data_IF_395643779647
#
_entry.id   IF_395643779647
#
_cell.length_a   1.000
_cell.length_b   1.000
_cell.length_c   1.000
_cell.angle_alpha   90.00
_cell.angle_beta   90.00
_cell.angle_gamma   90.00
#
_symmetry.space_group_name_H-M   'P 1'
#
loop_
_entity.id
_entity.type
_entity.pdbx_description
1 polymer ?
#
# COMPACT_ATOMS: atom_id res chain seq x y z
N UNK A 1 15.80 9.36 13.95
CA UNK A 1 14.36 9.59 15.03
C UNK A 1 13.33 8.90 14.92
N UNK A 2 13.35 8.03 16.19
CA UNK A 2 12.35 7.30 15.75
C UNK A 2 10.44 8.14 15.97
N UNK A 3 10.80 8.97 17.00
CA UNK A 3 9.16 10.10 16.54
C UNK A 3 8.41 9.71 15.71
N UNK A 4 9.43 10.01 14.63
CA UNK A 4 9.33 10.60 12.79
C UNK A 4 8.49 8.98 12.82
N UNK A 5 9.16 8.17 12.76
CA UNK A 5 8.73 6.80 11.68
C UNK A 5 7.30 6.25 12.41
N UNK A 6 7.23 6.69 13.82
CA UNK A 6 5.90 6.27 14.47
C UNK A 6 4.43 7.16 14.05
N UNK A 7 5.17 8.20 13.65
CA UNK A 7 4.05 9.33 13.56
C UNK A 7 3.70 8.82 11.52
N UNK A 8 5.00 8.89 11.23
CA UNK A 8 4.58 8.56 9.57
C UNK A 8 3.63 6.70 9.37
N UNK A 9 3.97 6.26 10.72
CA UNK A 9 3.09 4.86 10.55
C UNK A 9 1.85 5.33 10.70
N UNK A 10 1.21 6.20 11.75
CA UNK A 10 0.10 7.34 11.85
C UNK A 10 -0.68 7.68 10.81
N UNK A 11 0.05 8.28 10.24
CA UNK A 11 -0.31 8.76 9.08
C UNK A 11 -0.91 7.82 8.09
N UNK A 12 0.23 6.82 7.33
CA UNK A 12 -0.31 6.23 6.95
C UNK A 12 -1.61 5.09 6.86
N UNK A 13 -1.12 4.87 8.23
CA UNK A 13 -2.95 3.96 8.59
C UNK A 13 -4.30 5.30 8.46
N UNK A 14 -4.22 6.06 8.96
CA UNK A 14 -5.13 6.99 8.26
C UNK A 14 -5.55 7.43 6.84
N UNK A 15 -3.99 7.54 6.04
CA UNK A 15 -4.51 7.25 5.00
C UNK A 15 -5.47 6.39 3.94
N UNK A 16 -4.92 4.53 4.25
CA UNK A 16 -5.38 3.70 4.30
C UNK A 16 -7.12 3.90 4.90
N UNK A 17 -7.69 4.47 5.84
CA UNK A 17 -8.77 4.39 6.18
C UNK A 17 -9.75 5.61 5.55
N UNK A 18 -8.98 6.26 5.13
CA UNK A 18 -9.49 6.85 4.17
C UNK A 18 -9.94 6.78 2.80
N UNK A 19 -9.12 5.97 2.27
CA UNK A 19 -9.39 5.23 0.98
C UNK A 19 -10.29 4.74 0.07
N UNK A 20 -11.49 4.46 0.81
CA UNK A 20 -13.11 4.87 0.23
C UNK A 20 -13.50 5.77 -0.47
N UNK A 21 -12.89 6.93 0.20
CA UNK A 21 -13.36 8.54 -0.10
C UNK A 21 -12.42 9.21 -0.99
N UNK A 22 -11.04 8.44 -1.50
CA UNK A 22 -9.98 9.06 -2.61
C UNK A 22 -11.05 8.85 -3.57
N UNK A 23 -11.04 10.08 -4.73
CA UNK A 23 -11.51 10.34 -5.89
C UNK A 23 -10.26 10.18 -6.86
N UNK A 24 -9.05 10.69 -6.93
CA UNK A 24 -7.66 11.03 -7.57
C UNK A 24 -7.15 9.87 -7.29
N UNK A 25 -6.15 8.89 -8.22
CA UNK A 25 -4.86 8.07 -8.37
C UNK A 25 -3.97 8.86 -7.90
N UNK A 26 -4.02 9.91 -7.58
CA UNK A 26 -2.78 10.85 -6.86
C UNK A 26 -2.81 10.70 -5.33
N UNK A 27 -4.23 10.77 -4.89
CA UNK A 27 -4.47 10.60 -3.50
C UNK A 27 -3.66 8.82 -3.08
N UNK A 28 -4.76 8.17 -4.03
CA UNK A 28 -4.07 6.20 -3.35
C UNK A 28 -2.73 6.60 -3.79
N UNK A 29 -1.89 6.54 -4.98
CA UNK A 29 -0.47 6.66 -4.90
C UNK A 29 0.23 6.97 -4.00
N UNK A 30 0.14 8.49 -3.03
CA UNK A 30 0.24 8.52 -1.77
C UNK A 30 0.62 7.76 -0.33
N UNK A 31 -0.53 6.75 -0.92
CA UNK A 31 -0.14 5.82 0.20
C UNK A 31 0.79 4.97 0.26
N UNK A 32 1.22 4.67 -1.26
CA UNK A 32 2.46 3.79 -1.42
C UNK A 32 3.82 4.17 -1.21
N UNK A 33 3.82 5.39 -1.47
CA UNK A 33 4.66 6.43 -1.72
C UNK A 33 5.33 6.78 -0.26
N UNK A 34 4.08 6.98 0.78
CA UNK A 34 4.32 6.81 2.55
C UNK A 34 4.83 5.18 2.55
N UNK A 35 4.30 4.41 2.59
CA UNK A 35 4.51 2.94 2.97
C UNK A 35 6.63 3.19 2.18
N UNK A 36 6.98 3.45 1.11
CA UNK A 36 8.43 3.16 0.94
C UNK A 36 9.55 3.92 1.88
N UNK A 37 8.23 5.18 1.58
CA UNK A 37 9.22 6.01 3.07
C UNK A 37 9.60 5.27 4.29
N UNK A 38 8.40 5.16 5.03
CA UNK A 38 8.30 4.27 6.35
C UNK A 38 10.03 3.06 6.21
N UNK A 39 9.51 2.26 5.30
CA UNK A 39 10.30 1.84 4.95
C UNK A 39 12.11 1.48 4.70
N UNK A 40 12.08 2.97 4.50
CA UNK A 40 13.52 3.62 4.00
C UNK A 40 14.15 4.04 5.36
N UNK A 41 13.61 4.29 6.36
CA UNK A 41 13.35 4.88 7.67
C UNK A 41 13.68 3.52 8.17
N UNK A 42 13.29 2.25 8.14
CA UNK A 42 13.59 1.10 8.75
C UNK A 42 14.68 0.39 8.67
N UNK A 43 14.95 0.40 7.16
CA UNK A 43 16.42 0.03 7.09
C UNK A 43 17.75 0.79 7.53
N UNK A 44 17.73 1.85 8.07
CA UNK A 44 18.83 2.91 8.55
C UNK A 44 18.15 2.89 10.10
N UNK A 45 16.74 2.58 10.70
CA UNK A 45 16.67 2.09 11.96
C UNK A 45 16.68 0.98 12.27
N UNK A 46 17.10 0.79 13.83
CA UNK A 46 16.46 -0.85 14.38
C UNK A 46 14.94 -0.23 14.69
N UNK A 47 14.02 -0.96 14.68
CA UNK A 47 12.67 -0.28 15.15
C UNK A 47 12.39 -1.63 16.27
N UNK A 48 11.59 -1.50 16.85
CA UNK A 48 11.03 -1.59 17.86
C UNK A 48 9.87 -2.48 17.63
N UNK A 49 9.86 -3.80 18.44
CA UNK A 49 8.49 -4.63 18.03
C UNK A 49 6.79 -4.21 18.07
N UNK A 50 6.83 -2.92 18.47
CA UNK A 50 5.58 -2.56 18.73
C UNK A 50 5.73 -1.45 17.34
N UNK A 51 6.47 -1.10 16.76
CA UNK A 51 6.50 0.04 15.38
C UNK A 51 6.55 -1.01 14.50
N UNK A 52 6.94 -2.21 14.39
CA UNK A 52 6.74 -3.17 13.54
C UNK A 52 5.25 -3.83 13.44
N UNK A 53 4.89 -4.09 14.68
CA UNK A 53 3.20 -4.41 14.84
C UNK A 53 2.19 -3.55 14.43
N UNK A 54 2.50 -1.98 14.55
CA UNK A 54 1.33 -1.02 14.11
C UNK A 54 1.80 -1.65 12.73
N UNK A 55 3.19 -1.34 11.92
CA UNK A 55 2.96 -1.34 10.20
C UNK A 55 2.33 -2.64 9.70
N UNK A 56 2.30 -3.87 10.50
CA UNK A 56 1.80 -5.00 10.15
C UNK A 56 0.29 -4.53 10.09
N UNK A 57 -0.35 -4.22 11.20
CA UNK A 57 -1.86 -3.40 11.33
C UNK A 57 -2.46 -2.74 9.70
N UNK A 58 -1.29 -1.44 9.63
CA UNK A 58 -1.49 -0.46 8.73
C UNK A 58 -1.73 -1.19 7.56
N UNK A 59 -0.49 -2.04 7.31
CA UNK A 59 -0.16 -3.29 6.27
C UNK A 59 -1.54 -4.29 5.70
N UNK A 60 -2.26 -4.74 6.37
CA UNK A 60 -3.16 -5.57 7.08
C UNK A 60 -5.11 -4.98 6.69
N UNK A 61 -4.67 -3.58 7.16
CA UNK A 61 -6.28 -2.53 6.82
C UNK A 61 -5.87 -2.14 5.04
N UNK A 62 -4.47 -2.20 4.12
CA UNK A 62 -4.39 -2.14 2.71
C UNK A 62 -4.50 -3.20 2.13
N UNK A 63 -4.48 -4.23 2.59
CA UNK A 63 -4.59 -5.29 2.07
C UNK A 63 -6.25 -5.85 2.22
N UNK A 64 -7.01 -5.24 3.37
CA UNK A 64 -8.42 -5.18 3.59
C UNK A 64 -9.32 -4.57 2.33
N UNK A 65 -8.10 -3.67 1.94
CA UNK A 65 -9.31 -2.73 0.87
C UNK A 65 -8.61 -3.47 -0.62
N UNK A 66 -7.71 -4.19 -1.07
CA UNK A 66 -7.48 -4.59 -2.04
C UNK A 66 -8.56 -4.73 -3.79
N UNK A 67 -9.89 -5.42 -2.72
CA UNK A 67 -11.01 -5.31 -3.64
C UNK A 67 -11.19 -4.06 -4.42
N UNK A 68 -11.36 -3.25 -3.41
CA UNK A 68 -11.85 -1.55 -4.07
C UNK A 68 -10.95 -0.84 -4.51
N UNK A 69 -9.53 -0.85 -4.36
CA UNK A 69 -8.40 -0.96 -5.21
C UNK A 69 -8.57 -1.00 -6.72
N UNK A 70 -8.54 -2.98 -6.86
CA UNK A 70 -8.80 -2.91 -8.08
C UNK A 70 -9.94 -2.68 -8.94
N UNK A 71 -10.75 -2.44 -8.66
CA UNK A 71 -12.27 -1.57 -9.11
C UNK A 71 -12.10 -0.29 -9.51
N UNK A 72 -11.11 0.09 -8.67
CA UNK A 72 -11.40 1.98 -8.48
C UNK A 72 -10.45 2.46 -9.17
N UNK A 73 -9.01 2.24 -8.74
CA UNK A 73 -7.43 2.27 -9.44
C UNK A 73 -6.78 1.23 -9.95
N UNK A 74 -7.39 0.49 -10.94
CA UNK A 74 -6.92 -0.73 -11.22
C UNK A 74 -5.96 0.13 -12.15
N UNK A 75 -5.22 1.50 -12.33
CA UNK A 75 -4.19 1.53 -12.84
C UNK A 75 -3.19 1.84 -11.97
N UNK A 76 -3.17 1.76 -10.68
CA UNK A 76 -2.35 1.80 -9.58
C UNK A 76 -1.54 0.10 -9.95
N UNK A 77 -1.87 -0.72 -9.93
CA UNK A 77 -1.68 -1.82 -10.47
C UNK A 77 -1.20 -2.54 -11.45
N UNK A 78 -0.87 -1.20 -12.81
CA UNK A 78 -0.35 -1.69 -13.75
C UNK A 78 1.04 -0.74 -14.28
N UNK A 79 1.38 0.33 -13.03
CA UNK A 79 2.51 0.78 -13.24
C UNK A 79 3.03 0.39 -11.59
N UNK A 80 4.22 0.01 -12.21
CA UNK A 80 5.45 -0.19 -11.78
C UNK A 80 5.82 0.88 -11.63
N UNK A 81 5.81 1.51 -10.43
CA UNK A 81 6.37 2.89 -9.58
C UNK A 81 7.44 2.36 -10.09
N UNK A 82 8.43 3.33 -10.89
CA UNK A 82 10.23 2.42 -10.93
C UNK A 82 10.55 2.54 -8.78
N UNK A 83 9.96 3.69 -8.64
CA UNK A 83 9.94 3.33 -7.18
C UNK A 83 9.88 2.79 -6.15
N UNK A 84 8.83 1.59 -6.45
CA UNK A 84 8.28 1.34 -5.25
C UNK A 84 9.37 -0.32 -5.42
N UNK A 85 10.05 -0.71 -3.89
CA UNK A 85 10.78 -1.75 -4.30
C UNK A 85 10.06 -3.09 -4.19
N UNK A 86 10.76 -3.83 -4.80
CA UNK A 86 10.51 -5.18 -4.89
C UNK A 86 10.01 -5.71 -3.34
N UNK A 87 10.54 -5.49 -2.29
CA UNK A 87 10.17 -6.16 -1.41
C UNK A 87 8.98 -5.76 -0.29
N UNK A 88 8.44 -4.71 -0.75
CA UNK A 88 6.52 -4.08 -0.95
C UNK A 88 6.23 -4.68 -1.90
N UNK A 89 6.11 -5.55 -2.77
CA UNK A 89 5.59 -5.82 -3.53
C UNK A 89 4.51 -7.24 -3.72
N UNK A 90 5.01 -7.41 -1.85
CA UNK A 90 3.91 -8.86 -1.42
C UNK A 90 2.22 -8.18 -1.51
N UNK A 91 2.20 -7.37 -1.97
CA UNK A 91 0.51 -7.00 -2.99
C UNK A 91 0.41 -6.87 -4.48
N UNK A 92 1.76 -6.77 -4.75
CA UNK A 92 1.97 -8.11 -6.04
C UNK A 92 2.07 -9.40 -5.67
N UNK A 93 1.61 -9.70 -5.14
CA UNK A 93 1.42 -11.06 -5.49
C UNK A 93 1.34 -11.10 -7.42
N UNK A 94 2.30 -12.06 -7.94
CA UNK A 94 3.03 -12.17 -8.64
C UNK A 94 2.19 -12.15 -9.24
N UNK A 95 2.92 -11.72 -10.88
CA UNK A 95 1.78 -11.54 -11.93
C UNK A 95 1.26 -13.30 -12.67
N UNK A 96 1.81 -14.35 -11.71
CA UNK A 96 0.43 -15.37 -11.95
C UNK A 96 -0.48 -14.88 -12.30
N UNK A 97 -1.26 -16.00 -13.28
CA UNK A 97 -2.27 -15.75 -13.93
C UNK A 97 -4.17 -15.28 -13.38
N UNK A 98 -4.00 -15.60 -11.74
CA UNK A 98 -4.89 -15.60 -11.03
C UNK A 98 -5.46 -13.74 -10.45
N UNK A 99 -4.47 -13.22 -10.18
CA UNK A 99 -3.74 -11.56 -10.12
C UNK A 99 -4.49 -10.67 -11.46
N UNK A 100 -3.81 -11.56 -12.37
CA UNK A 100 -4.33 -10.94 -13.74
C UNK A 100 -6.20 -10.71 -14.17
N UNK A 101 -6.41 -12.12 -13.75
CA UNK A 101 -7.34 -12.48 -14.14
C UNK A 101 -8.81 -11.75 -13.37
N UNK A 102 -8.40 -11.26 -11.88
CA UNK A 102 -9.22 -10.66 -10.92
C UNK A 102 -8.93 -9.28 -11.38
N UNK A 103 -7.87 -8.83 -11.80
CA UNK A 103 -7.99 -7.39 -12.32
C UNK A 103 -8.83 -7.10 -13.28
N UNK A 104 -8.46 -7.78 -14.49
CA UNK A 104 -9.37 -8.14 -15.60
C UNK A 104 -10.75 -8.36 -15.51
N UNK A 105 -11.37 -9.22 -14.58
CA UNK A 105 -12.52 -9.71 -14.19
C UNK A 105 -13.03 -8.15 -13.41
N UNK A 106 -12.49 -7.60 -12.79
CA UNK A 106 -12.93 -6.08 -12.06
C UNK A 106 -13.19 -5.00 -13.15
N UNK A 107 -12.89 -5.00 -13.78
CA UNK A 107 -12.29 -4.45 -15.39
C UNK A 107 -13.66 -4.59 -15.88
N UNK A 108 -14.30 -5.67 -15.78
CA UNK A 108 -15.33 -5.92 -17.18
C UNK A 108 -16.63 -5.83 -16.19
N UNK A 109 -17.01 -5.75 -14.79
CA UNK A 109 -18.26 -5.68 -13.83
C UNK A 109 -18.96 -4.21 -14.59
N UNK A 110 -20.36 -4.11 -15.15
CA UNK A 110 -20.97 -2.47 -15.29
C UNK A 110 -21.16 -2.34 -14.50
#
# INVERSE_FOLDING_TARGET
MLSDLVSDIEVYGTMIDLLPRYKERAEVAEIFIRRELIDAALGETAASETVVHQLDEADAKLLGHRSLLLRRFPEVFRLRAPNIPRRYWWWYLDEGPQVREEALAATREP
#
